data_IF_391707039633
#
_entry.id   IF_391707039633
#
_cell.length_a   1.000
_cell.length_b   1.000
_cell.length_c   1.000
_cell.angle_alpha   90.00
_cell.angle_beta   90.00
_cell.angle_gamma   90.00
#
_symmetry.space_group_name_H-M   'P 1'
#
loop_
_entity.id
_entity.type
_entity.pdbx_description
1 polymer ?
#
# COMPACT_ATOMS: atom_id res chain seq x y z
N UNK A 1 -19.35 23.21 -10.64
CA UNK A 1 -20.54 22.11 -11.10
C UNK A 1 -20.02 21.15 -10.37
N UNK A 2 -21.05 20.50 -9.83
CA UNK A 2 -21.14 19.02 -8.71
C UNK A 2 -21.02 18.13 -9.61
N UNK A 3 -19.62 17.25 -10.26
CA UNK A 3 -19.81 16.25 -10.70
C UNK A 3 -19.43 15.17 -9.76
N UNK A 4 -20.10 14.00 -9.26
CA UNK A 4 -19.76 13.13 -8.56
C UNK A 4 -18.30 12.31 -8.91
N UNK A 5 -18.06 12.71 -10.04
CA UNK A 5 -16.42 11.56 -10.94
C UNK A 5 -15.83 12.82 -11.59
N UNK A 6 -14.40 12.38 -11.76
CA UNK A 6 -13.55 12.91 -11.75
C UNK A 6 -12.58 12.23 -13.29
N UNK A 7 -12.19 12.28 -14.51
CA UNK A 7 -11.04 11.88 -15.46
C UNK A 7 -10.26 11.54 -14.71
N UNK A 8 -9.47 10.88 -14.84
CA UNK A 8 -8.24 10.77 -14.59
C UNK A 8 -7.32 9.44 -15.78
N UNK A 9 -6.16 9.83 -16.07
CA UNK A 9 -5.35 8.99 -16.48
C UNK A 9 -4.41 8.05 -15.49
N UNK A 10 -4.53 6.57 -15.83
CA UNK A 10 -3.95 5.87 -15.10
C UNK A 10 -4.17 4.26 -15.88
N UNK A 11 -3.46 3.48 -15.99
CA UNK A 11 -3.19 2.16 -16.54
C UNK A 11 -2.88 2.30 -17.91
N UNK A 12 -2.26 3.43 -18.40
CA UNK A 12 -1.92 3.84 -19.71
C UNK A 12 -3.20 4.39 -20.60
N UNK A 13 -4.63 5.10 -19.45
CA UNK A 13 -5.78 5.14 -20.09
C UNK A 13 -6.30 6.46 -19.16
N UNK A 14 -7.68 6.84 -19.97
CA UNK A 14 -8.58 7.80 -19.63
C UNK A 14 -9.22 7.09 -18.85
N UNK A 15 -10.00 7.38 -17.48
CA UNK A 15 -11.22 6.10 -17.29
C UNK A 15 -11.56 7.96 -16.22
N UNK A 16 -13.19 7.51 -16.21
CA UNK A 16 -14.43 8.25 -15.38
C UNK A 16 -13.46 7.22 -14.04
N UNK A 17 -13.98 7.90 -12.73
CA UNK A 17 -13.38 7.38 -11.72
C UNK A 17 -14.40 8.62 -10.56
N UNK A 18 -14.89 7.97 -9.34
CA UNK A 18 -15.62 8.97 -8.37
C UNK A 18 -14.47 9.36 -7.96
N UNK A 19 -14.50 10.72 -7.18
CA UNK A 19 -14.30 12.21 -6.68
C UNK A 19 -13.83 11.02 -5.42
N UNK A 20 -12.97 11.41 -4.40
CA UNK A 20 -11.91 10.87 -3.53
C UNK A 20 -13.22 11.16 -2.27
N UNK A 21 -14.08 12.12 -2.05
CA UNK A 21 -14.74 12.79 -0.87
C UNK A 21 -16.04 11.78 -1.26
N UNK A 22 -16.12 11.11 -1.90
CA UNK A 22 -17.66 10.11 -1.93
C UNK A 22 -17.13 9.06 -1.49
N UNK A 23 -16.03 8.42 -1.29
CA UNK A 23 -15.16 7.08 -1.09
C UNK A 23 -16.01 6.28 0.16
N UNK A 24 -16.70 7.45 1.74
CA UNK A 24 -17.13 6.44 2.43
C UNK A 24 -18.38 6.15 1.68
N UNK A 25 -19.49 6.74 0.74
CA UNK A 25 -20.83 6.53 0.36
C UNK A 25 -20.42 5.36 -0.52
N UNK A 26 -19.84 5.39 -1.25
CA UNK A 26 -19.64 4.81 -2.18
C UNK A 26 -18.84 3.17 -1.38
N UNK A 27 -18.21 2.67 -0.48
CA UNK A 27 -17.82 2.12 0.03
C UNK A 27 -18.74 1.30 1.10
N UNK A 28 -19.81 2.34 1.59
CA UNK A 28 -20.93 1.82 1.83
C UNK A 28 -22.26 0.64 0.77
N UNK A 29 -22.35 1.27 -0.15
CA UNK A 29 -23.07 0.88 -1.27
C UNK A 29 -22.14 -0.62 -1.92
N UNK A 30 -21.12 -0.54 -2.04
CA UNK A 30 -20.82 -1.82 -2.31
C UNK A 30 -20.43 -2.84 -1.90
N UNK A 31 -21.15 -2.95 -0.09
CA UNK A 31 -20.77 -3.65 0.72
C UNK A 31 -19.54 -4.43 0.85
N UNK A 32 -19.89 -6.04 0.96
CA UNK A 32 -18.43 -6.89 1.27
C UNK A 32 -17.96 -6.97 0.10
N UNK A 33 -18.35 -6.47 -0.97
CA UNK A 33 -17.66 -6.83 -2.47
C UNK A 33 -15.87 -5.94 -2.60
N UNK A 34 -15.59 -5.58 -1.31
CA UNK A 34 -14.20 -4.87 -1.13
C UNK A 34 -13.16 -5.79 -1.84
N UNK A 35 -12.57 -5.41 -2.30
CA UNK A 35 -11.42 -6.82 -3.08
C UNK A 35 -10.52 -6.51 -1.44
N UNK A 36 -10.48 -8.40 -1.35
CA UNK A 36 -9.84 -8.06 0.02
C UNK A 36 -8.24 -7.65 -0.11
N UNK A 37 -7.79 -7.00 0.92
CA UNK A 37 -6.62 -6.17 0.52
C UNK A 37 -5.53 -7.61 0.81
N UNK A 38 -4.57 -7.09 0.10
CA UNK A 38 -3.10 -7.85 0.05
C UNK A 38 -2.91 -7.87 1.56
N UNK A 39 -1.81 -9.39 1.62
CA UNK A 39 -1.56 -9.62 2.82
C UNK A 39 -0.42 -8.81 3.12
N UNK A 40 0.38 -8.40 4.36
CA UNK A 40 1.34 -7.84 4.09
C UNK A 40 2.62 -9.02 3.53
N UNK A 41 3.06 -9.77 3.41
CA UNK A 41 3.44 -11.23 2.71
C UNK A 41 3.49 -10.95 0.91
N UNK A 42 2.26 -10.63 0.87
CA UNK A 42 1.63 -10.41 -0.58
C UNK A 42 2.32 -9.12 -0.90
N UNK A 43 2.29 -7.95 -0.20
CA UNK A 43 2.84 -6.73 -0.47
C UNK A 43 3.81 -6.59 -0.35
N UNK A 44 4.85 -7.18 0.12
CA UNK A 44 6.42 -7.18 0.07
C UNK A 44 6.72 -7.94 -1.01
N UNK A 45 6.03 -9.18 -1.35
CA UNK A 45 6.65 -9.84 -2.77
C UNK A 45 5.95 -9.13 -4.10
N UNK A 46 5.31 -8.39 -3.73
CA UNK A 46 4.78 -7.30 -5.19
C UNK A 46 5.46 -6.22 -5.23
N UNK A 47 6.26 -5.71 -4.24
CA UNK A 47 6.92 -4.69 -4.16
C UNK A 47 8.29 -4.94 -4.49
N UNK A 48 8.93 -6.15 -4.33
CA UNK A 48 9.92 -6.57 -4.79
C UNK A 48 9.72 -6.94 -6.54
N UNK A 49 9.09 -7.45 -7.07
CA UNK A 49 8.92 -7.77 -8.13
C UNK A 49 8.61 -6.33 -9.04
N UNK A 50 7.98 -5.30 -8.79
CA UNK A 50 7.48 -3.99 -9.02
C UNK A 50 9.20 -3.47 -9.58
N UNK A 51 10.32 -3.13 -8.22
CA UNK A 51 11.35 -2.78 -8.53
C UNK A 51 12.44 -3.38 -8.79
N UNK A 52 12.26 -4.67 -8.56
CA UNK A 52 13.38 -5.50 -9.81
C UNK A 52 13.14 -6.57 -10.56
N UNK A 53 11.71 -6.20 -11.41
CA UNK A 53 11.46 -6.94 -12.57
C UNK A 53 12.57 -6.27 -14.05
N UNK A 54 12.84 -7.60 -14.67
CA UNK A 54 12.10 -9.13 -14.54
C UNK A 54 13.32 -9.98 -14.12
N UNK A 55 12.25 -10.57 -12.39
CA UNK A 55 12.94 -11.38 -11.23
C UNK A 55 12.06 -12.56 -11.62
N UNK A 56 13.37 -13.47 -10.90
CA UNK A 56 12.92 -14.84 -10.68
C UNK A 56 12.33 -14.81 -9.49
N UNK A 57 11.30 -16.52 -9.13
CA UNK A 57 10.98 -16.76 -7.87
C UNK A 57 12.54 -16.66 -7.34
N UNK A 58 13.43 -17.86 -7.63
CA UNK A 58 14.44 -17.95 -6.02
C UNK A 58 15.27 -16.26 -5.75
N UNK A 59 15.74 -15.31 -6.83
CA UNK A 59 16.01 -14.29 -6.49
C UNK A 59 14.98 -13.24 -5.31
N UNK A 60 13.67 -13.21 -5.49
CA UNK A 60 12.36 -12.76 -4.59
C UNK A 60 12.83 -13.61 -3.37
N UNK A 61 12.79 -14.90 -3.07
CA UNK A 61 13.02 -15.65 -1.82
C UNK A 61 14.49 -15.00 -1.06
N UNK A 62 15.69 -15.17 -2.07
CA UNK A 62 16.51 -14.83 -1.62
C UNK A 62 16.30 -13.08 -0.76
N UNK A 63 15.83 -12.51 -1.68
CA UNK A 63 15.46 -11.06 -0.36
C UNK A 63 14.46 -11.12 0.32
N UNK A 64 13.66 -12.07 0.63
CA UNK A 64 12.29 -11.84 1.35
C UNK A 64 13.40 -12.85 3.09
N UNK A 65 14.05 -13.67 2.36
CA UNK A 65 14.91 -14.88 3.91
C UNK A 65 13.69 -16.22 3.14
N UNK A 66 12.48 -15.60 3.19
CA UNK A 66 11.09 -16.56 3.23
C UNK A 66 10.45 -17.40 2.23
N UNK A 67 10.09 -18.18 1.94
CA UNK A 67 8.88 -19.13 0.73
C UNK A 67 8.23 -17.62 0.24
N UNK A 68 8.27 -17.38 -1.27
CA UNK A 68 7.29 -16.61 -1.45
C UNK A 68 6.04 -17.62 -2.98
N UNK A 69 5.91 -18.34 -2.63
CA UNK A 69 4.83 -19.33 -3.28
C UNK A 69 3.55 -18.90 -3.43
N UNK A 70 2.92 -19.11 -2.06
CA UNK A 70 1.59 -18.33 -2.03
C UNK A 70 1.45 -16.87 -2.33
N UNK A 71 2.49 -15.75 -2.16
CA UNK A 71 2.44 -14.80 -2.78
C UNK A 71 2.47 -14.22 -4.08
N UNK A 72 3.40 -15.29 -4.82
CA UNK A 72 3.52 -15.27 -5.99
C UNK A 72 1.91 -16.25 -7.01
N UNK A 73 1.40 -17.19 -6.16
CA UNK A 73 0.06 -17.67 -6.71
C UNK A 73 -0.81 -16.43 -6.85
N UNK A 74 -0.60 -15.82 -5.84
CA UNK A 74 -2.53 -14.69 -4.96
C UNK A 74 -1.81 -13.75 -5.91
N UNK A 75 -0.75 -13.31 -6.34
CA UNK A 75 -0.81 -11.75 -7.08
C UNK A 75 -1.01 -12.46 -8.62
N UNK A 76 -0.53 -13.54 -9.18
CA UNK A 76 -0.86 -13.92 -10.05
C UNK A 76 -2.37 -14.01 -10.55
N UNK A 77 -3.20 -14.60 -9.46
CA UNK A 77 -4.62 -14.91 -9.67
C UNK A 77 -5.32 -13.64 -9.42
N UNK A 78 -4.80 -12.55 -8.78
CA UNK A 78 -5.25 -11.18 -8.96
C UNK A 78 -4.56 -9.90 -9.90
N UNK A 79 -3.92 -10.86 -10.59
CA UNK A 79 -3.25 -10.41 -11.90
C UNK A 79 -2.55 -9.03 -11.81
N UNK A 80 -1.95 -9.06 -10.70
CA UNK A 80 -1.29 -7.84 -10.11
C UNK A 80 0.10 -8.39 -11.25
N UNK A 81 0.60 -9.17 -11.11
CA UNK A 81 2.20 -10.03 -12.06
C UNK A 81 1.31 -10.79 -12.76
N UNK A 82 2.56 -11.07 -14.42
CA UNK A 82 2.58 -11.85 -15.21
C UNK A 82 4.09 -12.36 -14.83
N UNK A 83 3.49 -14.17 -15.87
CA UNK A 83 5.21 -14.47 -16.49
C UNK A 83 5.57 -13.67 -17.80
N UNK A 84 6.78 -13.21 -17.03
CA UNK A 84 7.45 -12.50 -18.55
C UNK A 84 8.21 -13.44 -19.64
N UNK A 85 8.23 -14.62 -19.38
CA UNK A 85 9.23 -15.57 -19.93
C UNK A 85 10.32 -16.29 -19.15
N UNK A 86 11.02 -16.73 -19.22
CA UNK A 86 11.88 -17.49 -18.83
C UNK A 86 13.57 -16.82 -18.84
N UNK A 87 14.34 -17.35 -18.05
CA UNK A 87 15.58 -16.97 -17.63
C UNK A 87 16.42 -17.98 -18.75
N UNK A 88 16.50 -17.65 -20.33
CA UNK A 88 16.95 -18.99 -20.97
C UNK A 88 18.67 -19.20 -20.38
N UNK A 89 19.34 -18.29 -19.56
CA UNK A 89 20.88 -18.16 -19.55
C UNK A 89 20.83 -18.89 -17.75
N UNK A 90 20.28 -19.29 -17.31
CA UNK A 90 20.36 -19.43 -15.91
C UNK A 90 19.72 -20.80 -15.89
N UNK A 91 20.72 -21.99 -15.22
CA UNK A 91 20.68 -23.67 -14.77
C UNK A 91 19.05 -23.51 -14.45
N UNK A 92 18.12 -24.54 -15.62
CA UNK A 92 16.67 -24.42 -14.89
C UNK A 92 15.91 -23.61 -15.36
N UNK A 93 16.04 -23.17 -16.22
CA UNK A 93 15.62 -21.55 -17.20
C UNK A 93 13.92 -21.37 -15.98
N UNK A 94 14.36 -21.07 -15.27
CA UNK A 94 13.38 -20.55 -13.92
C UNK A 94 12.20 -19.46 -15.00
N UNK A 95 10.95 -19.62 -14.63
CA UNK A 95 10.17 -18.08 -14.51
C UNK A 95 11.00 -17.14 -14.38
N UNK A 96 10.32 -15.74 -15.23
CA UNK A 96 10.57 -13.87 -14.60
C UNK A 96 9.47 -13.49 -14.71
N UNK A 97 9.26 -12.84 -13.51
CA UNK A 97 8.03 -12.18 -12.99
C UNK A 97 8.03 -10.97 -13.34
N UNK A 98 6.75 -10.50 -13.95
CA UNK A 98 6.98 -8.83 -14.10
C UNK A 98 5.80 -8.49 -13.71
N UNK A 99 5.09 -7.09 -13.35
CA UNK A 99 4.43 -6.07 -12.84
C UNK A 99 3.23 -6.58 -14.57
N UNK A 100 1.82 -6.55 -14.07
CA UNK A 100 1.13 -6.42 -15.02
C UNK A 100 0.40 -4.91 -15.45
N UNK A 101 -0.51 -4.90 -16.60
CA UNK A 101 -1.42 -3.47 -16.77
C UNK A 101 -2.16 -3.17 -15.34
N UNK A 102 -3.19 -4.33 -14.60
CA UNK A 102 -3.70 -4.55 -13.82
C UNK A 102 -3.09 -3.98 -12.42
N UNK A 103 -1.84 -4.08 -12.62
CA UNK A 103 -0.68 -3.52 -11.06
C UNK A 103 -0.78 -1.47 -11.71
N UNK A 104 -0.83 -1.39 -12.36
CA UNK A 104 -0.93 -0.03 -12.64
C UNK A 104 -2.28 0.57 -12.72
N UNK A 105 -3.30 -0.15 -12.99
CA UNK A 105 -4.76 0.51 -12.32
C UNK A 105 -4.82 0.53 -10.87
N UNK A 106 -4.06 -0.94 -10.39
CA UNK A 106 -4.51 -1.06 -8.66
C UNK A 106 -3.82 0.04 -8.14
N UNK A 107 -2.67 0.65 -8.56
CA UNK A 107 -1.68 1.87 -8.12
C UNK A 107 -2.25 3.32 -8.21
N UNK A 108 -3.34 3.35 -9.55
CA UNK A 108 -3.11 4.07 -10.14
C UNK A 108 -1.86 5.17 -10.71
N UNK A 109 -1.07 4.59 -11.21
CA UNK A 109 -0.13 5.09 -11.74
C UNK A 109 -0.31 4.35 -13.62
N UNK A 110 0.81 5.09 -14.49
CA UNK A 110 0.33 4.81 -15.91
C UNK A 110 1.71 3.49 -16.18
N UNK A 111 2.91 3.81 -15.51
CA UNK A 111 4.40 3.24 -15.27
C UNK A 111 4.73 3.04 -14.44
N UNK A 112 5.54 1.53 -14.28
CA UNK A 112 6.24 1.25 -12.90
C UNK A 112 7.34 2.57 -12.70
N UNK A 113 8.03 3.03 -13.86
CA UNK A 113 8.97 3.97 -13.20
C UNK A 113 8.43 5.61 -12.76
N UNK A 114 7.05 5.71 -12.57
CA UNK A 114 6.10 5.98 -11.60
C UNK A 114 6.13 6.34 -9.68
N UNK A 115 6.66 4.56 -9.79
CA UNK A 115 6.84 4.25 -8.24
C UNK A 115 8.49 5.21 -7.92
N UNK A 116 8.24 5.71 -6.42
CA UNK A 116 9.05 6.60 -5.73
C UNK A 116 10.18 5.62 -6.28
N UNK A 117 11.74 6.45 -5.82
CA UNK A 117 12.98 6.10 -6.24
C UNK A 117 13.44 4.83 -4.36
N UNK A 118 13.51 3.91 -4.81
CA UNK A 118 14.00 3.19 -3.11
C UNK A 118 14.61 4.53 -2.33
N UNK A 119 15.32 4.84 -2.97
CA UNK A 119 16.29 5.99 -2.15
C UNK A 119 15.57 6.83 -1.31
N UNK A 120 14.68 7.39 -2.24
CA UNK A 120 13.51 8.45 -1.74
C UNK A 120 12.74 7.43 -0.38
N UNK A 121 11.86 6.36 -0.56
CA UNK A 121 11.21 5.34 0.57
C UNK A 121 12.41 5.15 1.17
N UNK A 122 13.67 5.20 1.68
CA UNK A 122 14.70 5.24 2.90
C UNK A 122 14.90 6.18 3.38
N UNK A 123 14.39 7.18 2.84
CA UNK A 123 14.04 8.43 3.77
C UNK A 123 12.95 9.54 3.62
N UNK A 124 12.27 8.43 3.89
CA UNK A 124 10.69 8.91 4.19
C UNK A 124 10.73 8.46 5.95
N UNK A 125 10.77 9.62 6.81
CA UNK A 125 10.87 9.24 8.09
C UNK A 125 10.03 8.34 8.79
N UNK A 126 10.66 7.09 9.07
CA UNK A 126 9.55 6.15 9.77
C UNK A 126 9.29 6.76 11.05
N UNK A 127 7.87 7.08 11.18
CA UNK A 127 7.11 7.70 11.86
C UNK A 127 7.55 6.48 13.57
N UNK A 128 8.47 6.58 14.16
CA UNK A 128 8.61 5.61 15.14
C UNK A 128 7.21 5.97 16.14
N UNK A 129 6.58 5.23 16.52
CA UNK A 129 5.28 5.12 17.67
C UNK A 129 6.39 5.84 18.74
N UNK A 130 5.43 7.07 19.48
CA UNK A 130 6.00 7.85 20.21
C UNK A 130 5.98 6.68 21.57
N UNK A 131 6.87 6.49 22.10
CA UNK A 131 7.11 5.48 23.85
C UNK A 131 6.45 6.05 24.26
N UNK A 132 4.97 4.87 24.84
CA UNK A 132 4.05 5.15 25.85
C UNK A 132 4.93 5.56 27.36
N UNK A 133 6.08 5.29 27.43
CA UNK A 133 6.83 5.68 28.50
C UNK A 133 7.21 7.31 28.86
N UNK A 134 7.34 7.86 26.92
CA UNK A 134 7.37 9.84 26.75
C UNK A 134 6.37 9.88 26.33
N UNK A 135 5.04 9.49 26.42
CA UNK A 135 3.74 9.71 26.63
C UNK A 135 3.14 10.38 27.95
N UNK A 136 3.57 11.49 28.14
CA UNK A 136 3.54 12.61 29.66
C UNK A 136 2.21 13.02 29.20
N UNK A 137 1.17 12.84 29.78
CA UNK A 137 0.27 13.63 29.56
C UNK A 137 0.52 15.19 29.94
N UNK A 138 0.06 15.98 28.94
CA UNK A 138 -0.12 17.61 29.60
C UNK A 138 -0.34 17.50 31.09
N UNK A 139 0.36 18.22 31.63
CA UNK A 139 -0.09 18.57 32.73
C UNK A 139 -2.05 18.18 33.86
N UNK A 140 -2.42 17.59 33.56
CA UNK A 140 -3.78 17.73 34.18
C UNK A 140 -3.74 18.42 35.24
N UNK A 141 -4.12 20.17 34.55
CA UNK A 141 -4.78 21.19 35.45
C UNK A 141 -5.49 20.07 35.89
N UNK A 142 -5.62 19.90 37.16
CA UNK A 142 -6.85 19.20 38.43
C UNK A 142 -7.92 20.39 38.41
N UNK A 143 -8.72 20.82 37.84
CA UNK A 143 -9.77 21.81 37.83
C UNK A 143 -10.83 20.98 38.98
N UNK A 144 -10.66 21.57 39.72
CA UNK A 144 -11.85 21.18 40.89
C UNK A 144 -12.67 22.11 40.82
N UNK A 145 -14.07 21.85 40.89
CA UNK A 145 -15.34 22.83 41.24
C UNK A 145 -15.50 23.77 42.21
N UNK A 146 -14.75 24.70 42.23
CA UNK A 146 -15.30 25.28 43.85
C UNK A 146 -17.08 25.27 44.00
N UNK A 147 -17.37 25.86 45.15
CA UNK A 147 -18.68 25.91 45.64
C UNK A 147 -19.71 27.20 44.84
N UNK A 148 -18.77 27.68 44.24
CA UNK A 148 -19.75 28.80 43.21
C UNK A 148 -19.44 28.41 41.89
N UNK A 149 -19.56 27.27 41.63
CA UNK A 149 -19.76 26.73 40.35
C UNK A 149 -18.61 26.65 39.29
N UNK A 150 -17.68 27.19 39.98
CA UNK A 150 -16.09 27.90 38.97
C UNK A 150 -15.01 26.81 38.85
N UNK A 151 -14.61 26.58 37.93
CA UNK A 151 -13.48 25.61 37.81
C UNK A 151 -11.99 26.74 38.09
N UNK A 152 -11.75 25.54 39.19
CA UNK A 152 -9.65 26.57 39.93
C UNK A 152 -9.02 25.09 40.23
N UNK A 153 -7.95 25.64 39.53
CA UNK A 153 -6.68 24.55 39.82
C UNK A 153 -6.50 24.23 41.42
N UNK A 154 -6.75 23.14 41.75
CA UNK A 154 -6.61 22.16 42.93
C UNK A 154 -4.82 22.45 43.28
N UNK A 155 -4.88 23.25 44.95
CA UNK A 155 -3.56 23.19 44.89
C UNK A 155 -2.97 21.82 45.76
#
# INVERSE_FOLDING_TARGET
EFYPFEVKESGGGWQFLTKKEFHTTIAQLNGDKFMKRLSPASMETLAIIAYKQPVTKSEIEFIRGVSADYSIQKLLEKELIVIAGRNEEAVGKPLIYATSKSFMDYLGINTPDQLPKLKEVASMEIVFPTDAAEAVPEMEQQLAVGNDGQLKNAE
#
